data_IF_021427365704
#
_entry.id   IF_021427365704
#
_cell.length_a   1.000
_cell.length_b   1.000
_cell.length_c   1.000
_cell.angle_alpha   90.00
_cell.angle_beta   90.00
_cell.angle_gamma   90.00
#
_symmetry.space_group_name_H-M   'P 1'
#
loop_
_entity.id
_entity.type
_entity.pdbx_description
1 polymer ?
#
# COMPACT_ATOMS: atom_id res chain seq x y z
N UNK A 1 11.41 -36.46 -34.26
CA UNK A 1 12.79 -35.49 -34.64
C UNK A 1 14.19 -35.65 -33.77
N UNK A 2 15.29 -36.09 -34.13
CA UNK A 2 16.30 -36.55 -33.23
C UNK A 2 16.27 -35.28 -32.48
N UNK A 3 16.56 -35.56 -30.85
CA UNK A 3 16.47 -34.33 -30.20
C UNK A 3 17.70 -33.70 -29.97
N UNK A 4 18.53 -34.39 -30.80
CA UNK A 4 20.19 -33.49 -31.19
C UNK A 4 20.77 -34.47 -32.34
N UNK A 5 21.11 -34.14 -33.46
CA UNK A 5 21.35 -35.11 -33.94
C UNK A 5 22.98 -35.20 -34.11
N UNK A 6 23.58 -34.40 -33.33
CA UNK A 6 25.22 -33.97 -33.07
C UNK A 6 25.30 -34.70 -31.76
N UNK A 7 24.66 -35.47 -30.83
CA UNK A 7 24.88 -35.75 -29.60
C UNK A 7 25.39 -35.22 -28.41
N UNK A 8 25.55 -33.70 -28.73
CA UNK A 8 26.13 -32.83 -27.74
C UNK A 8 25.61 -32.69 -26.78
N UNK A 9 26.16 -32.81 -25.39
CA UNK A 9 26.10 -32.69 -23.94
C UNK A 9 25.86 -30.91 -23.26
N UNK A 10 24.94 -30.98 -22.31
CA UNK A 10 24.97 -29.44 -22.07
C UNK A 10 26.03 -29.07 -21.38
N UNK A 11 26.80 -28.15 -21.94
CA UNK A 11 28.39 -27.26 -20.81
C UNK A 11 28.37 -27.10 -19.83
N UNK A 12 26.81 -26.73 -19.32
CA UNK A 12 26.88 -25.95 -17.96
C UNK A 12 26.74 -27.18 -16.51
N UNK A 13 27.65 -26.53 -15.82
CA UNK A 13 28.17 -27.27 -14.68
C UNK A 13 27.05 -26.74 -13.19
N UNK A 14 26.95 -27.76 -12.25
CA UNK A 14 26.52 -27.30 -11.36
C UNK A 14 27.21 -26.68 -10.45
N UNK A 15 27.02 -25.02 -10.06
CA UNK A 15 27.51 -24.50 -8.61
C UNK A 15 27.93 -25.01 -7.66
N UNK A 16 27.07 -25.70 -7.18
CA UNK A 16 27.11 -26.71 -5.80
C UNK A 16 28.25 -28.17 -5.96
N UNK A 17 28.06 -29.17 -7.12
CA UNK A 17 29.09 -30.06 -7.38
C UNK A 17 29.91 -30.30 -8.07
N UNK A 18 30.18 -29.33 -8.70
CA UNK A 18 31.10 -29.50 -10.25
C UNK A 18 30.54 -30.04 -11.30
N UNK A 19 29.45 -30.85 -11.49
CA UNK A 19 29.36 -31.75 -12.30
C UNK A 19 28.32 -31.04 -13.33
N UNK A 20 28.77 -31.34 -14.60
CA UNK A 20 28.07 -31.10 -15.83
C UNK A 20 26.79 -31.69 -15.82
N UNK A 21 26.07 -31.00 -16.43
CA UNK A 21 24.48 -31.12 -16.78
C UNK A 21 24.56 -32.90 -17.83
N UNK A 22 23.69 -33.82 -17.55
CA UNK A 22 23.22 -34.58 -17.40
C UNK A 22 22.28 -34.59 -18.80
N UNK A 23 21.63 -33.25 -19.01
CA UNK A 23 20.59 -33.34 -20.15
C UNK A 23 21.45 -33.10 -21.33
N UNK A 24 21.02 -33.37 -22.96
CA UNK A 24 21.52 -33.00 -24.01
C UNK A 24 21.37 -31.73 -24.76
N UNK A 25 22.24 -30.77 -25.39
CA UNK A 25 22.15 -29.62 -25.34
C UNK A 25 20.47 -29.58 -26.96
N UNK A 26 20.24 -28.44 -26.97
CA UNK A 26 19.46 -28.08 -27.81
C UNK A 26 20.39 -28.24 -29.26
N UNK A 27 19.41 -28.05 -30.48
CA UNK A 27 20.22 -28.15 -31.72
C UNK A 27 20.72 -26.51 -31.81
N UNK A 28 22.13 -26.78 -32.28
CA UNK A 28 22.36 -25.27 -32.23
C UNK A 28 22.82 -24.56 -31.03
N UNK A 29 22.93 -24.89 -30.00
CA UNK A 29 23.23 -24.84 -28.86
C UNK A 29 23.94 -25.38 -27.94
N UNK A 30 24.99 -24.86 -27.36
CA UNK A 30 26.15 -25.64 -26.17
C UNK A 30 25.10 -26.03 -24.64
N UNK A 31 24.00 -25.48 -24.82
CA UNK A 31 23.46 -26.17 -23.31
C UNK A 31 22.14 -26.29 -24.04
N UNK A 32 21.39 -26.68 -22.49
CA UNK A 32 20.06 -27.75 -22.73
C UNK A 32 18.79 -26.73 -22.31
N UNK A 33 17.24 -26.91 -22.64
CA UNK A 33 16.67 -25.92 -22.45
C UNK A 33 16.73 -25.16 -21.02
N UNK A 34 16.79 -26.04 -20.40
CA UNK A 34 17.15 -25.33 -18.75
C UNK A 34 17.98 -24.49 -18.29
N UNK A 35 19.30 -24.36 -19.22
CA UNK A 35 20.25 -23.83 -19.01
C UNK A 35 20.45 -22.63 -20.17
N UNK A 36 19.06 -22.20 -20.43
CA UNK A 36 18.84 -20.91 -21.56
C UNK A 36 19.16 -21.42 -22.57
N UNK A 37 18.93 -22.38 -23.50
CA UNK A 37 19.15 -22.64 -25.02
C UNK A 37 17.25 -22.38 -25.37
N UNK A 38 17.30 -21.46 -26.50
CA UNK A 38 16.38 -21.01 -26.90
C UNK A 38 15.53 -19.44 -26.63
N UNK A 39 16.88 -19.57 -25.65
CA UNK A 39 16.23 -17.61 -25.42
C UNK A 39 15.79 -17.63 -24.11
N UNK A 40 15.92 -16.28 -23.70
CA UNK A 40 15.50 -16.19 -22.17
C UNK A 40 13.90 -16.05 -22.20
N UNK A 41 13.00 -15.77 -21.10
CA UNK A 41 11.90 -15.51 -20.94
C UNK A 41 11.25 -13.86 -22.20
N UNK A 42 9.99 -13.98 -22.87
CA UNK A 42 10.17 -12.83 -23.76
C UNK A 42 10.43 -11.23 -22.87
N UNK A 43 10.85 -10.43 -23.56
CA UNK A 43 10.83 -9.17 -23.03
C UNK A 43 9.81 -8.56 -22.72
N UNK A 44 9.48 -7.86 -21.50
CA UNK A 44 8.23 -7.12 -20.87
C UNK A 44 7.50 -8.17 -20.36
N UNK A 45 7.84 -9.46 -19.70
CA UNK A 45 7.10 -10.43 -19.54
C UNK A 45 6.76 -10.14 -17.52
N UNK A 46 5.66 -10.92 -17.28
CA UNK A 46 5.49 -10.21 -16.14
C UNK A 46 5.53 -11.49 -14.78
N UNK A 47 6.26 -12.62 -15.03
CA UNK A 47 6.37 -13.39 -13.99
C UNK A 47 7.52 -13.20 -13.28
N UNK A 48 8.82 -12.15 -13.15
CA UNK A 48 9.42 -11.79 -12.40
C UNK A 48 9.04 -10.52 -11.42
N UNK A 49 8.13 -10.29 -11.73
CA UNK A 49 7.28 -9.00 -11.06
C UNK A 49 6.30 -9.94 -9.94
N UNK A 50 7.37 -9.05 -8.63
CA UNK A 50 6.42 -9.97 -7.27
C UNK A 50 5.58 -8.88 -6.64
N UNK A 51 6.32 -7.60 -6.57
CA UNK A 51 5.41 -6.34 -6.00
C UNK A 51 4.81 -5.56 -7.01
N UNK A 52 5.14 -5.26 -8.32
CA UNK A 52 4.73 -4.34 -9.15
C UNK A 52 4.84 -2.57 -9.14
N UNK A 53 5.88 -2.36 -7.60
CA UNK A 53 6.44 -1.40 -7.81
C UNK A 53 7.18 -0.62 -8.81
N UNK A 54 8.11 -1.28 -9.62
CA UNK A 54 8.47 -0.82 -10.57
C UNK A 54 8.04 -1.07 -12.08
N UNK A 55 6.65 -1.51 -12.07
CA UNK A 55 6.21 -2.11 -13.34
C UNK A 55 5.59 -0.91 -13.96
N UNK A 56 5.77 -0.32 -15.20
CA UNK A 56 5.69 0.17 -16.16
C UNK A 56 4.49 -0.21 -16.46
N UNK A 57 3.20 0.66 -16.20
CA UNK A 57 2.37 0.45 -16.24
C UNK A 57 1.23 1.90 -17.39
N UNK A 58 1.25 1.58 -18.61
CA UNK A 58 0.97 2.34 -19.88
C UNK A 58 -0.78 2.82 -19.76
N UNK A 59 -1.28 4.23 -19.71
CA UNK A 59 -2.56 4.42 -20.06
C UNK A 59 -3.62 3.27 -20.66
N UNK A 60 -3.44 2.70 -21.75
CA UNK A 60 -3.70 2.50 -22.96
C UNK A 60 -3.87 0.69 -22.43
N UNK A 61 -3.00 0.63 -21.25
CA UNK A 61 -3.39 -1.25 -20.43
C UNK A 61 -4.05 -0.80 -19.54
N UNK A 62 -5.08 0.02 -19.11
CA UNK A 62 -5.21 -0.20 -17.88
C UNK A 62 -6.87 -0.57 -18.48
N UNK A 63 -7.24 -1.40 -17.30
CA UNK A 63 -9.05 -1.53 -17.32
C UNK A 63 -9.41 -0.32 -17.32
N UNK A 64 -11.06 -0.55 -17.59
CA UNK A 64 -11.86 0.97 -17.18
C UNK A 64 -12.35 0.99 -16.00
N UNK A 65 -12.28 0.32 -15.28
CA UNK A 65 -12.04 0.03 -13.64
C UNK A 65 -11.29 1.06 -13.21
N UNK A 66 -10.11 0.49 -13.63
CA UNK A 66 -8.61 0.90 -13.01
C UNK A 66 -8.86 2.75 -13.69
N UNK A 67 -8.79 2.81 -15.16
CA UNK A 67 -9.08 4.06 -15.40
C UNK A 67 -9.96 5.26 -14.77
N UNK A 68 -11.22 4.88 -14.22
CA UNK A 68 -11.93 5.30 -13.47
C UNK A 68 -11.64 5.72 -12.08
N UNK A 69 -10.87 4.84 -11.20
CA UNK A 69 -10.30 4.92 -10.83
C UNK A 69 -9.20 6.13 -10.16
N UNK A 70 -8.17 6.04 -11.32
CA UNK A 70 -7.57 7.23 -11.85
C UNK A 70 -7.70 8.31 -12.10
N UNK A 71 -9.17 8.83 -12.95
CA UNK A 71 -9.52 10.10 -13.12
C UNK A 71 -9.85 10.43 -11.68
N UNK A 72 -10.85 9.56 -10.71
CA UNK A 72 -11.19 10.12 -9.38
C UNK A 72 -9.87 10.53 -8.55
N UNK A 73 -8.55 10.70 -9.13
CA UNK A 73 -7.38 10.76 -7.85
C UNK A 73 -7.16 12.26 -8.12
N UNK A 74 -7.50 12.79 -7.18
CA UNK A 74 -7.08 14.15 -6.98
C UNK A 74 -5.62 14.55 -6.83
N UNK A 75 -5.35 15.70 -8.34
CA UNK A 75 -3.42 15.53 -7.98
C UNK A 75 -3.61 16.86 -7.10
N UNK A 76 -4.40 17.46 -6.68
CA UNK A 76 -4.34 18.23 -5.69
C UNK A 76 -3.37 18.41 -4.28
N UNK A 77 -2.14 18.58 -4.24
CA UNK A 77 -1.92 18.07 -2.78
C UNK A 77 -2.76 18.54 -1.69
N UNK A 78 -2.78 19.64 -1.81
CA UNK A 78 -3.64 19.61 -0.15
C UNK A 78 -5.02 19.03 0.00
N UNK A 79 -5.87 18.61 -0.87
CA UNK A 79 -6.73 17.52 -1.20
C UNK A 79 -5.75 16.13 -0.87
N UNK A 80 -4.93 16.14 -1.40
CA UNK A 80 -4.23 14.18 -0.80
C UNK A 80 -3.58 14.38 0.59
N UNK A 81 -3.16 15.53 1.32
CA UNK A 81 -3.28 15.64 2.28
C UNK A 81 -4.87 15.46 3.41
N UNK A 82 -5.64 16.23 3.00
CA UNK A 82 -6.67 16.07 3.88
C UNK A 82 -7.97 14.42 4.01
N UNK A 83 -7.40 13.78 2.49
CA UNK A 83 -7.20 12.14 2.45
C UNK A 83 -6.84 11.64 3.22
N UNK A 84 -5.64 11.85 3.02
CA UNK A 84 -4.92 11.00 4.00
C UNK A 84 -5.07 11.36 5.73
N UNK A 85 -5.01 12.47 6.31
CA UNK A 85 -5.62 13.06 7.39
C UNK A 85 -7.13 12.31 7.65
N UNK A 86 -8.25 12.15 7.25
CA UNK A 86 -9.20 11.38 6.65
C UNK A 86 -9.09 9.60 7.01
N UNK A 87 -8.09 9.03 6.24
CA UNK A 87 -8.14 8.05 6.26
C UNK A 87 -6.99 7.33 7.90
N UNK A 88 -5.95 8.34 8.53
CA UNK A 88 -5.73 8.30 9.83
C UNK A 88 -6.62 8.25 10.83
N UNK A 89 -7.28 9.26 10.52
CA UNK A 89 -8.42 9.29 11.46
C UNK A 89 -9.66 8.38 11.88
N UNK A 90 -9.87 8.02 10.44
CA UNK A 90 -10.20 6.32 10.09
C UNK A 90 -9.86 5.42 10.93
N UNK A 91 -8.48 5.05 10.69
CA UNK A 91 -7.93 4.28 11.50
C UNK A 91 -7.67 4.28 13.00
N UNK A 92 -7.47 5.26 13.41
CA UNK A 92 -7.52 5.55 14.81
C UNK A 92 -8.75 5.11 15.56
N UNK A 93 -9.53 5.62 15.02
CA UNK A 93 -11.19 5.26 15.51
C UNK A 93 -11.34 3.38 15.50
N UNK A 94 -11.11 2.78 14.48
CA UNK A 94 -11.65 1.36 14.26
C UNK A 94 -10.20 0.58 15.43
N UNK A 95 -9.19 1.33 15.24
CA UNK A 95 -8.14 0.60 16.61
C UNK A 95 -8.40 0.65 17.55
N UNK A 96 -9.05 2.13 18.25
CA UNK A 96 -9.85 2.42 19.33
C UNK A 96 -10.55 1.61 19.93
N UNK A 97 -11.64 1.22 18.61
CA UNK A 97 -12.47 0.17 19.12
C UNK A 97 -12.55 -1.32 19.33
N UNK A 98 -11.22 -1.54 18.80
CA UNK A 98 -10.65 -2.70 19.02
C UNK A 98 -10.06 -2.64 20.37
N UNK A 99 -9.43 -1.90 20.48
CA UNK A 99 -8.81 -1.68 22.34
C UNK A 99 -10.35 -1.95 23.58
N UNK A 100 -11.22 -1.35 22.43
CA UNK A 100 -12.39 -1.47 23.64
C UNK A 100 -13.18 -2.56 23.55
N UNK A 101 -13.34 -3.57 22.36
CA UNK A 101 -13.58 -5.06 22.44
C UNK A 101 -12.69 -5.61 23.28
N UNK A 102 -11.87 -5.50 23.10
CA UNK A 102 -10.62 -6.52 23.71
C UNK A 102 -10.54 -6.52 25.66
N UNK A 103 -10.42 -5.16 26.20
CA UNK A 103 -11.06 -4.51 27.16
C UNK A 103 -12.44 -4.43 27.95
N UNK A 104 -13.43 -4.89 26.75
CA UNK A 104 -14.80 -5.50 27.21
C UNK A 104 -14.57 -6.97 27.53
N UNK A 105 -13.90 -7.78 26.54
CA UNK A 105 -14.16 -9.00 26.66
C UNK A 105 -12.86 -9.49 26.99
N UNK A 106 -12.10 -8.58 28.14
CA UNK A 106 -11.57 -9.19 29.35
C UNK A 106 -12.29 -10.33 30.17
N UNK A 107 -12.46 -11.10 29.74
CA UNK A 107 -12.60 -11.99 30.95
C UNK A 107 -11.45 -12.73 31.83
N UNK A 108 -10.93 -12.66 33.22
CA UNK A 108 -10.27 -12.51 33.65
C UNK A 108 -9.44 -14.34 33.46
N UNK A 109 -9.98 -14.96 32.58
CA UNK A 109 -9.10 -16.61 32.06
C UNK A 109 -9.34 -16.57 30.66
N UNK A 110 -8.52 -16.88 29.84
CA UNK A 110 -8.91 -17.19 28.35
C UNK A 110 -8.46 -18.95 28.67
N UNK A 111 -9.23 -19.23 28.42
CA UNK A 111 -8.62 -20.87 28.70
C UNK A 111 -8.70 -21.68 27.58
N UNK A 112 -7.81 -22.26 26.96
CA UNK A 112 -6.72 -23.14 26.08
C UNK A 112 -7.18 -24.64 26.41
N UNK A 113 -8.22 -25.23 25.49
CA UNK A 113 -8.15 -26.23 26.29
C UNK A 113 -7.61 -27.36 24.96
N UNK A 114 -6.32 -27.98 25.30
CA UNK A 114 -5.65 -28.85 24.39
C UNK A 114 -6.22 -30.26 24.35
N UNK A 115 -7.08 -30.89 23.70
CA UNK A 115 -7.58 -31.88 23.24
C UNK A 115 -6.59 -32.75 22.36
N UNK A 116 -6.21 -34.15 22.84
CA UNK A 116 -5.76 -34.62 22.25
C UNK A 116 -6.35 -36.48 22.20
N UNK A 117 -6.14 -37.29 21.43
CA UNK A 117 -6.73 -38.53 20.77
C UNK A 117 -6.18 -39.33 22.01
N UNK A 118 -7.06 -39.98 23.04
CA UNK A 118 -5.91 -41.09 23.63
C UNK A 118 -6.50 -42.72 23.74
N UNK A 119 -6.33 -43.25 22.80
CA UNK A 119 -6.32 -44.86 22.81
C UNK A 119 -6.80 -45.72 24.51
N UNK A 120 -8.05 -45.60 24.76
CA UNK A 120 -8.44 -46.20 26.37
C UNK A 120 -8.57 -47.75 25.45
N UNK A 121 -8.20 -48.36 26.37
CA UNK A 121 -8.73 -49.49 26.05
C UNK A 121 -9.72 -50.55 27.39
N UNK A 122 -10.91 -50.87 26.89
CA UNK A 122 -11.43 -51.29 27.90
C UNK A 122 -11.80 -52.74 28.12
N UNK A 123 -11.69 -53.53 28.52
CA UNK A 123 -12.02 -54.90 28.47
C UNK A 123 -13.58 -55.28 28.16
N UNK A 124 -14.20 -55.39 27.11
CA UNK A 124 -15.57 -56.44 26.86
C UNK A 124 -15.55 -57.67 27.23
N UNK A 125 -16.73 -57.97 27.99
CA UNK A 125 -17.03 -59.02 28.04
C UNK A 125 -17.98 -59.43 27.11
N UNK A 126 -17.33 -60.36 25.75
CA UNK A 126 -18.63 -61.09 24.95
C UNK A 126 -18.50 -62.36 25.47
N UNK A 127 -20.10 -62.48 25.14
CA UNK A 127 -20.69 -63.79 25.76
C UNK A 127 -20.87 -64.47 24.36
N UNK A 128 -19.64 -65.42 24.03
CA UNK A 128 -20.17 -66.07 22.81
C UNK A 128 -21.33 -67.48 22.95
N UNK A 129 -22.64 -67.13 22.22
CA UNK A 129 -23.98 -67.87 22.28
C UNK A 129 -23.89 -69.44 22.14
N UNK A 130 -22.65 -69.77 21.32
CA UNK A 130 -22.80 -71.22 21.00
C UNK A 130 -21.59 -71.92 21.92
N UNK A 131 -20.60 -71.30 22.47
CA UNK A 131 -19.74 -71.96 23.40
C UNK A 131 -19.96 -71.82 24.42
N UNK A 132 -20.35 -70.32 25.04
CA UNK A 132 -21.16 -70.80 26.88
C UNK A 132 -19.91 -70.29 27.49
N UNK A 133 -18.62 -69.86 26.80
CA UNK A 133 -17.41 -69.45 27.56
C UNK A 133 -17.40 -67.58 27.85
N UNK A 134 -17.56 -66.51 28.27
CA UNK A 134 -17.05 -65.24 28.66
C UNK A 134 -15.47 -65.47 27.76
N UNK A 135 -14.98 -65.19 26.75
CA UNK A 135 -14.07 -64.52 26.54
C UNK A 135 -13.85 -62.75 26.79
N UNK A 136 -12.86 -62.13 27.43
CA UNK A 136 -12.75 -60.98 27.85
C UNK A 136 -12.04 -60.47 26.40
N UNK A 137 -12.48 -59.85 25.55
CA UNK A 137 -11.62 -59.27 23.99
C UNK A 137 -11.29 -57.62 24.79
N UNK A 138 -10.64 -57.62 24.54
CA UNK A 138 -9.86 -55.60 25.38
C UNK A 138 -10.12 -55.02 23.14
N UNK A 139 -10.95 -54.16 23.42
CA UNK A 139 -11.52 -53.19 22.50
C UNK A 139 -10.67 -52.50 22.48
N UNK A 140 -9.67 -51.53 21.98
CA UNK A 140 -9.17 -50.14 21.86
C UNK A 140 -9.97 -48.60 21.01
N UNK A 141 -10.67 -47.79 22.06
CA UNK A 141 -11.44 -46.57 21.54
C UNK A 141 -10.47 -45.97 21.49
N UNK A 142 -10.46 -44.87 20.77
CA UNK A 142 -10.16 -43.46 20.74
C UNK A 142 -10.91 -42.57 21.08
N UNK A 143 -10.72 -41.91 22.41
CA UNK A 143 -11.38 -41.04 22.75
C UNK A 143 -10.61 -39.74 22.91
N UNK A 144 -11.19 -38.35 22.93
CA UNK A 144 -10.69 -36.82 22.78
C UNK A 144 -10.33 -36.64 24.42
N UNK A 145 -9.16 -36.82 24.75
CA UNK A 145 -8.91 -36.80 26.39
C UNK A 145 -8.57 -35.06 26.45
N UNK A 146 -8.94 -34.48 27.59
CA UNK A 146 -8.28 -32.85 27.78
C UNK A 146 -7.18 -33.41 28.27
N UNK A 147 -5.61 -33.11 28.02
CA UNK A 147 -4.59 -33.55 28.14
C UNK A 147 -3.91 -32.04 29.45
N UNK A 148 -4.43 -31.25 29.01
CA UNK A 148 -3.50 -30.00 29.05
C UNK A 148 -4.72 -28.62 29.36
N UNK A 149 -4.39 -27.74 30.44
CA UNK A 149 -5.70 -26.76 30.35
C UNK A 149 -4.77 -25.36 30.56
N UNK A 150 -4.20 -24.75 29.57
CA UNK A 150 -3.30 -23.42 29.74
C UNK A 150 -4.60 -22.10 30.31
N UNK A 151 -4.51 -21.83 31.24
CA UNK A 151 -5.08 -20.26 31.41
C UNK A 151 -3.98 -19.33 31.14
N UNK A 152 -3.95 -18.73 29.83
CA UNK A 152 -2.97 -17.65 30.00
C UNK A 152 -3.98 -16.27 29.69
N UNK A 153 -3.36 -15.51 30.88
CA UNK A 153 -4.04 -14.10 30.64
C UNK A 153 -3.18 -13.19 30.07
N UNK A 154 -1.52 -13.24 29.78
CA UNK A 154 -1.01 -12.52 29.37
C UNK A 154 -1.25 -12.00 27.41
N UNK A 155 -1.75 -12.41 26.73
CA UNK A 155 -2.03 -12.48 25.39
C UNK A 155 -2.98 -11.65 25.18
N UNK A 156 -4.21 -11.10 25.79
CA UNK A 156 -4.43 -10.13 25.32
C UNK A 156 -4.27 -9.15 25.69
N UNK A 157 -3.58 -8.58 27.15
CA UNK A 157 -2.84 -7.48 26.85
C UNK A 157 -1.64 -7.62 25.90
N UNK A 158 -0.65 -8.25 25.71
CA UNK A 158 -0.02 -8.18 24.74
C UNK A 158 -0.37 -7.55 22.97
N UNK A 159 -1.40 -8.22 22.86
CA UNK A 159 -2.56 -7.64 22.07
C UNK A 159 -2.80 -6.02 21.67
N UNK A 160 -3.35 -5.52 23.29
CA UNK A 160 -3.49 -5.06 23.78
C UNK A 160 -3.07 -3.73 23.21
N UNK A 161 -1.02 -4.12 24.07
CA UNK A 161 0.18 -3.61 23.38
C UNK A 161 0.27 -3.08 21.98
N UNK A 162 0.48 -3.90 21.94
CA UNK A 162 0.43 -4.30 20.36
C UNK A 162 0.12 -3.02 19.25
N UNK A 163 -1.48 -3.27 19.77
CA UNK A 163 -3.13 -2.20 19.17
C UNK A 163 -2.38 -1.08 19.47
N UNK A 164 -1.57 -0.51 20.84
CA UNK A 164 -1.47 1.05 21.58
C UNK A 164 -0.43 1.27 20.35
N UNK A 165 0.90 0.44 20.57
CA UNK A 165 1.81 0.59 19.58
C UNK A 165 1.76 1.39 18.51
N UNK A 166 1.14 0.50 17.89
CA UNK A 166 0.16 0.83 16.36
C UNK A 166 -0.31 2.07 16.48
N UNK A 167 -1.07 2.31 17.47
CA UNK A 167 -1.80 3.61 17.28
C UNK A 167 -1.16 4.92 17.39
N UNK A 168 0.23 4.87 18.19
CA UNK A 168 1.45 5.94 18.28
C UNK A 168 1.71 5.73 17.06
N UNK A 169 2.26 4.82 16.50
CA UNK A 169 2.56 5.12 14.90
C UNK A 169 1.64 5.52 13.59
N UNK A 170 0.68 5.16 14.20
CA UNK A 170 -0.43 6.21 13.08
C UNK A 170 -0.81 7.08 13.11
N UNK A 171 -1.00 7.75 14.88
CA UNK A 171 -0.87 9.27 15.46
C UNK A 171 0.24 10.06 14.86
N UNK A 172 1.40 9.67 15.11
CA UNK A 172 2.67 10.02 14.43
C UNK A 172 2.83 10.47 13.02
N UNK A 173 2.03 9.42 11.91
CA UNK A 173 1.54 9.22 10.45
C UNK A 173 0.65 10.96 10.71
N UNK A 174 -0.55 10.58 11.34
CA UNK A 174 -1.34 11.98 10.88
C UNK A 174 -1.10 13.16 11.49
N UNK A 175 0.33 13.56 12.23
CA UNK A 175 0.78 14.55 12.54
C UNK A 175 1.46 15.03 11.48
N UNK A 176 2.16 14.06 11.05
CA UNK A 176 3.26 14.56 10.02
C UNK A 176 2.35 15.35 8.96
N UNK A 177 1.26 14.47 8.18
CA UNK A 177 0.36 14.59 7.55
C UNK A 177 -0.51 16.16 7.81
N UNK A 178 -1.02 16.50 9.23
CA UNK A 178 -1.22 17.75 9.45
C UNK A 178 0.00 18.85 9.43
N UNK A 179 0.48 18.36 9.99
CA UNK A 179 2.45 19.45 10.02
C UNK A 179 2.36 19.92 8.42
N UNK A 180 2.26 18.74 7.07
CA UNK A 180 2.67 19.19 5.79
C UNK A 180 1.64 19.87 5.05
N UNK A 181 -0.02 19.69 5.78
CA UNK A 181 -1.02 20.70 5.26
C UNK A 181 -0.82 22.13 5.59
N UNK A 182 -0.13 22.09 7.07
CA UNK A 182 -0.56 23.62 7.95
C UNK A 182 0.53 24.42 6.77
N UNK A 183 1.91 23.80 7.01
CA UNK A 183 2.95 24.28 5.82
C UNK A 183 2.23 24.54 4.18
N UNK A 184 1.73 24.01 3.92
CA UNK A 184 1.26 24.13 2.08
C UNK A 184 0.38 25.61 2.33
N UNK A 185 -0.36 25.48 3.47
CA UNK A 185 -1.79 26.77 3.71
C UNK A 185 -0.34 28.04 4.16
N UNK A 186 0.40 28.08 4.98
CA UNK A 186 1.08 29.16 5.09
C UNK A 186 2.02 29.59 3.91
N UNK A 187 2.33 28.57 2.94
CA UNK A 187 3.46 29.40 2.10
C UNK A 187 2.18 29.57 1.22
N UNK A 188 0.75 29.49 0.88
CA UNK A 188 -0.06 29.94 0.00
C UNK A 188 -1.07 31.34 0.28
N UNK A 189 -0.60 31.26 1.96
CA UNK A 189 -1.01 33.13 2.23
C UNK A 189 -0.01 33.93 2.32
N UNK A 190 1.60 33.36 2.33
CA UNK A 190 2.44 34.14 2.03
C UNK A 190 2.20 34.67 0.81
N UNK A 191 1.95 33.50 -0.43
CA UNK A 191 2.42 34.00 -1.69
C UNK A 191 1.03 35.35 -2.48
N UNK A 192 -0.17 34.98 -1.30
CA UNK A 192 -1.67 35.91 -1.69
C UNK A 192 -1.44 37.01 -1.31
N UNK A 193 -0.46 37.28 -0.17
CA UNK A 193 0.11 38.52 0.48
C UNK A 193 0.66 39.37 0.04
N UNK A 194 1.55 38.52 -0.97
CA UNK A 194 2.55 39.19 -1.93
C UNK A 194 2.19 39.64 -3.02
N UNK A 195 1.32 38.67 -3.71
CA UNK A 195 0.32 39.16 -4.93
C UNK A 195 -0.43 40.28 -4.92
N UNK A 196 -1.19 40.68 -3.76
CA UNK A 196 -1.62 41.70 -3.46
C UNK A 196 -0.71 42.84 -2.65
N UNK A 197 0.25 42.42 -2.21
CA UNK A 197 1.34 43.98 -2.05
C UNK A 197 2.14 44.51 -3.62
N UNK A 198 2.25 43.17 -4.18
CA UNK A 198 3.01 43.78 -6.07
C UNK A 198 1.31 44.54 -6.19
N UNK A 199 0.17 44.01 -6.48
CA UNK A 199 -1.28 44.52 -7.16
C UNK A 199 -1.08 46.58 -6.79
N UNK A 200 -0.88 46.42 -5.55
CA UNK A 200 -0.94 47.52 -4.31
C UNK A 200 0.07 48.58 -5.25
N UNK A 201 0.94 48.10 -5.50
CA UNK A 201 2.35 48.69 -5.83
C UNK A 201 2.21 48.96 -7.22
N UNK A 202 1.85 48.06 -8.13
CA UNK A 202 1.58 48.50 -9.65
C UNK A 202 0.27 49.56 -9.76
N UNK A 203 -0.98 49.22 -8.82
CA UNK A 203 -1.72 50.45 -8.52
C UNK A 203 -1.26 52.15 -8.48
N UNK A 204 -0.24 51.87 -7.71
CA UNK A 204 0.64 53.17 -7.20
C UNK A 204 1.61 53.97 -8.64
N UNK A 205 1.94 52.92 -9.15
CA UNK A 205 3.14 53.44 -9.85
C UNK A 205 1.97 54.01 -11.31
N UNK A 206 0.87 53.28 -11.42
CA UNK A 206 -0.03 53.54 -12.60
C UNK A 206 -0.92 54.55 -12.38
N UNK A 207 -1.19 55.22 -11.25
CA UNK A 207 -1.66 56.19 -10.57
C UNK A 207 -0.83 57.55 -10.76
N UNK A 208 0.74 57.14 -11.04
CA UNK A 208 1.75 58.23 -10.42
C UNK A 208 2.00 58.59 -12.57
N UNK A 209 1.05 57.68 -13.36
CA UNK A 209 1.83 58.00 -14.72
C UNK A 209 0.18 58.48 -15.10
N UNK A 210 -1.27 57.96 -14.97
CA UNK A 210 -2.43 58.75 -15.49
C UNK A 210 -2.49 60.02 -15.18
N UNK A 211 -1.83 60.46 -13.66
CA UNK A 211 -2.47 61.76 -13.66
C UNK A 211 -1.63 62.78 -13.95
N UNK A 212 -0.37 62.60 -14.59
CA UNK A 212 0.25 63.91 -15.49
C UNK A 212 -0.13 63.72 -16.86
N UNK A 213 -0.44 62.59 -17.14
CA UNK A 213 -0.59 62.71 -19.11
C UNK A 213 -2.03 63.61 -18.92
N UNK A 214 -3.12 63.06 -17.77
CA UNK A 214 -4.04 63.85 -18.09
C UNK A 214 -4.43 65.20 -17.54
N UNK A 215 -3.71 65.75 -16.94
CA UNK A 215 -3.06 67.29 -16.52
C UNK A 215 -2.48 68.10 -18.20
N UNK A 216 -1.43 67.38 -18.49
CA UNK A 216 -0.46 68.19 -19.47
C UNK A 216 -1.68 67.89 -20.92
N UNK A 217 -2.31 66.83 -21.01
CA UNK A 217 -3.47 66.78 -22.12
C UNK A 217 -4.22 68.09 -21.88
N UNK A 218 -4.89 68.20 -20.74
CA UNK A 218 -5.66 69.15 -20.57
C UNK A 218 -5.21 70.94 -21.03
N UNK A 219 -3.61 70.58 -19.99
CA UNK A 219 -3.05 71.82 -20.57
C UNK A 219 -3.10 72.33 -22.85
N UNK A 220 -3.23 71.38 -23.18
CA UNK A 220 -2.75 71.41 -24.41
C UNK A 220 -3.93 71.77 -25.15
N UNK A 221 -4.89 71.43 -24.40
CA UNK A 221 -6.32 71.63 -24.95
C UNK A 221 -6.99 73.26 -24.84
N UNK A 222 -6.15 73.99 -23.62
CA UNK A 222 -6.40 75.29 -22.82
C UNK A 222 -5.79 75.64 -23.88
N UNK A 223 -4.66 75.91 -24.28
CA UNK A 223 -3.39 76.28 -25.13
C UNK A 223 -3.87 76.64 -26.50
N UNK A 224 -4.42 75.50 -27.06
CA UNK A 224 -5.18 75.45 -28.79
C UNK A 224 -6.28 76.76 -28.52
N UNK A 225 -7.33 75.99 -27.92
CA UNK A 225 -8.52 77.43 -27.27
C UNK A 225 -8.16 78.31 -27.20
N UNK A 226 -7.37 79.10 -26.32
CA UNK A 226 -6.56 80.23 -26.83
C UNK A 226 -5.66 80.74 -27.91
N UNK A 227 -5.29 79.92 -28.43
CA UNK A 227 -4.64 80.10 -30.00
C UNK A 227 -5.93 80.18 -30.92
N UNK A 228 -6.74 79.71 -31.08
CA UNK A 228 -8.38 79.87 -32.09
C UNK A 228 -8.70 80.77 -31.69
N UNK A 229 -9.14 81.51 -30.19
CA UNK A 229 -9.49 82.98 -29.67
C UNK A 229 -8.21 83.72 -30.48
N UNK A 230 -7.34 84.11 -30.31
CA UNK A 230 -6.39 84.78 -31.01
C UNK A 230 -6.33 84.92 -32.24
N UNK A 231 -6.49 83.90 -33.23
CA UNK A 231 -6.98 83.54 -34.36
C UNK A 231 -8.49 84.47 -35.06
N UNK A 232 -9.14 84.67 -34.13
CA UNK A 232 -10.70 85.22 -34.82
C UNK A 232 -10.77 86.31 -33.76
N UNK A 233 -9.70 86.89 -33.88
CA UNK A 233 -9.18 88.67 -33.33
C UNK A 233 -8.76 89.16 -34.50
#
# INVERSE_FOLDING_TARGET
MARNPEKKRCKARSKQRGEQCKNWAKPGWDVCRFHGAGGGAPKRNTNAVKTGEFQSIWMDALTPEQAEVLERISLDPVKQAEEEIRLFSWREREMMLRIRNLKEGLTEKQRRVLQERVTVKEPVQVHDEKSGVTKTIVLSRNELATTEIEETEFRVIEDILRIEEALTRVQDKKAKWVELKHRMESIDEEKQIRIEMMRIELQKLQGGAGATQSWTDALKEIAERRRKVRENE
#
